data_IF_365948121504
#
_entry.id   IF_365948121504
#
_cell.length_a   1.000
_cell.length_b   1.000
_cell.length_c   1.000
_cell.angle_alpha   90.00
_cell.angle_beta   90.00
_cell.angle_gamma   90.00
#
_symmetry.space_group_name_H-M   'P 1'
#
loop_
_entity.id
_entity.type
_entity.pdbx_description
1 polymer ?
#
# COMPACT_ATOMS: atom_id res chain seq x y z
N UNK A 1 18.20 -22.96 -12.13
CA UNK A 1 18.10 -21.55 -11.35
C UNK A 1 17.05 -21.78 -10.41
N UNK A 2 16.81 -21.62 -8.91
CA UNK A 2 15.44 -21.17 -8.20
C UNK A 2 16.12 -20.37 -6.65
N UNK A 3 16.28 -18.96 -7.15
CA UNK A 3 16.55 -18.29 -5.95
C UNK A 3 15.44 -17.40 -6.28
N UNK A 4 13.88 -17.72 -5.73
CA UNK A 4 12.92 -16.45 -5.56
C UNK A 4 12.74 -16.40 -4.10
N UNK A 5 12.80 -16.70 -3.17
CA UNK A 5 12.78 -16.32 -2.02
C UNK A 5 14.04 -15.62 -1.14
N UNK A 6 14.27 -14.63 -1.36
CA UNK A 6 15.26 -13.86 -0.21
C UNK A 6 15.63 -14.21 1.18
N UNK A 7 14.49 -14.88 1.43
CA UNK A 7 14.59 -15.12 3.04
C UNK A 7 14.05 -16.34 3.63
N UNK A 8 14.91 -16.64 4.91
CA UNK A 8 13.89 -18.24 5.42
C UNK A 8 13.12 -17.88 6.37
N UNK A 9 11.94 -18.68 6.10
CA UNK A 9 10.97 -18.47 6.89
C UNK A 9 11.23 -18.43 8.81
N UNK A 10 12.10 -18.61 9.08
CA UNK A 10 13.01 -18.30 10.38
C UNK A 10 13.10 -16.63 10.60
N UNK A 11 13.98 -16.12 9.42
CA UNK A 11 14.02 -14.93 9.32
C UNK A 11 12.58 -13.86 9.67
N UNK A 12 11.53 -13.88 9.23
CA UNK A 12 10.66 -13.35 9.10
C UNK A 12 9.88 -12.43 10.33
N UNK A 13 9.91 -13.20 11.83
CA UNK A 13 9.59 -12.56 13.00
C UNK A 13 10.79 -11.23 13.15
N UNK A 14 12.00 -11.74 12.87
CA UNK A 14 12.95 -10.57 13.36
C UNK A 14 13.47 -9.37 12.03
N UNK A 15 12.54 -9.65 10.64
CA UNK A 15 12.56 -9.12 9.80
C UNK A 15 11.79 -7.46 10.18
N UNK A 16 10.41 -8.32 10.47
CA UNK A 16 9.01 -7.78 10.74
C UNK A 16 9.18 -6.83 12.14
N UNK A 17 10.03 -7.34 12.72
CA UNK A 17 10.15 -6.30 14.18
C UNK A 17 11.11 -5.15 13.43
N UNK A 18 12.24 -5.83 13.11
CA UNK A 18 13.39 -4.76 12.65
C UNK A 18 12.17 -3.45 11.76
N UNK A 19 11.17 -3.74 11.23
CA UNK A 19 10.47 -3.04 10.43
C UNK A 19 10.13 -1.73 11.12
N UNK A 20 8.89 -2.80 11.89
CA UNK A 20 7.63 -2.01 13.17
C UNK A 20 8.72 -1.18 13.92
N UNK A 21 10.11 -1.42 14.64
CA UNK A 21 11.42 -0.19 14.67
C UNK A 21 11.30 0.71 14.78
N UNK A 22 11.69 0.71 12.76
CA UNK A 22 12.17 1.47 12.05
C UNK A 22 11.19 2.88 12.16
N UNK A 23 9.94 1.96 11.86
CA UNK A 23 8.91 2.97 11.19
C UNK A 23 8.42 3.59 12.95
N UNK A 24 8.13 2.89 14.24
CA UNK A 24 7.52 3.31 14.93
C UNK A 24 6.31 2.61 15.83
N UNK A 25 6.47 2.00 17.00
CA UNK A 25 5.12 0.94 17.44
C UNK A 25 4.13 1.70 17.20
N UNK A 26 4.04 2.75 17.94
CA UNK A 26 2.69 3.59 18.42
C UNK A 26 2.28 4.03 16.82
N UNK A 27 2.62 4.67 16.26
CA UNK A 27 2.35 4.98 14.51
C UNK A 27 1.90 3.88 14.01
N UNK A 28 2.21 2.76 13.91
CA UNK A 28 1.95 1.84 13.27
C UNK A 28 0.35 1.35 14.06
N UNK A 29 0.53 1.24 15.14
CA UNK A 29 -0.93 0.76 15.89
C UNK A 29 -1.91 1.90 15.64
N UNK A 30 -1.35 3.02 15.91
CA UNK A 30 -2.65 4.34 15.19
C UNK A 30 -3.05 3.90 13.97
N UNK A 31 -2.52 3.73 13.64
CA UNK A 31 -2.87 3.73 11.54
C UNK A 31 -3.71 2.39 11.32
N UNK A 32 -3.27 1.33 12.10
CA UNK A 32 -4.24 0.26 12.06
C UNK A 32 -5.68 0.12 12.84
N UNK A 33 -5.28 1.13 13.72
CA UNK A 33 -6.93 1.19 14.67
C UNK A 33 -7.76 2.38 13.68
N UNK A 34 -7.16 3.58 13.02
CA UNK A 34 -7.89 3.81 11.99
C UNK A 34 -8.26 2.73 10.68
N UNK A 35 -7.58 2.22 10.20
CA UNK A 35 -7.32 0.94 9.29
C UNK A 35 -8.91 -0.04 9.73
N UNK A 36 -8.82 -0.67 11.06
CA UNK A 36 -9.97 -1.05 11.59
C UNK A 36 -11.25 -0.28 11.52
N UNK A 37 -11.11 0.76 12.18
CA UNK A 37 -12.19 1.73 12.31
C UNK A 37 -12.97 1.64 10.98
N UNK A 38 -12.27 2.30 9.50
CA UNK A 38 -12.75 2.28 8.33
C UNK A 38 -13.50 0.98 7.86
N UNK A 39 -12.55 -0.23 8.41
CA UNK A 39 -13.21 -1.61 7.81
C UNK A 39 -14.70 -1.73 8.21
N UNK A 40 -14.74 -1.14 9.32
CA UNK A 40 -16.22 -1.76 10.67
C UNK A 40 -17.25 -0.75 9.87
N UNK A 41 -17.02 0.48 9.68
CA UNK A 41 -18.10 1.59 9.40
C UNK A 41 -18.27 1.40 8.45
N UNK A 42 -17.71 1.01 7.12
CA UNK A 42 -18.23 0.60 5.96
C UNK A 42 -18.76 -0.62 5.25
N UNK A 43 -19.13 -0.14 3.94
CA UNK A 43 -20.36 -1.63 3.51
C UNK A 43 -19.09 -2.67 3.07
N UNK A 44 -19.93 -3.76 2.67
CA UNK A 44 -18.96 -4.54 2.35
C UNK A 44 -18.30 -4.81 0.75
N UNK A 45 -18.72 -3.75 0.24
CA UNK A 45 -18.15 -3.48 -1.38
C UNK A 45 -17.00 -2.85 -1.38
N UNK A 46 -17.27 -1.87 -0.75
CA UNK A 46 -16.18 -0.77 -0.07
C UNK A 46 -15.03 -1.34 0.34
N UNK A 47 -15.51 -2.05 1.76
CA UNK A 47 -14.59 -2.56 2.11
C UNK A 47 -13.67 -3.45 1.27
N UNK A 48 -14.02 -4.53 0.67
CA UNK A 48 -13.43 -5.83 0.37
C UNK A 48 -12.84 -5.10 -1.08
N UNK A 49 -13.32 -4.46 -2.00
CA UNK A 49 -12.66 -4.10 -3.24
C UNK A 49 -11.82 -2.69 -3.52
N UNK A 50 -11.91 -2.12 -2.21
CA UNK A 50 -10.43 -0.74 -2.08
C UNK A 50 -10.52 -0.98 -0.97
N UNK A 51 -10.87 -0.69 0.40
CA UNK A 51 -9.82 -1.15 1.84
C UNK A 51 -9.18 -1.78 2.21
N UNK A 52 -9.54 -3.25 2.10
CA UNK A 52 -8.50 -4.04 2.06
C UNK A 52 -6.93 -3.63 1.17
N UNK A 53 -7.56 -3.15 -0.47
CA UNK A 53 -6.14 -3.20 -1.21
C UNK A 53 -5.41 -1.87 -1.43
N UNK A 54 -5.84 -1.26 -0.44
CA UNK A 54 -5.27 0.23 -0.10
C UNK A 54 -3.83 0.49 -0.22
N UNK A 55 -3.34 -0.45 1.12
CA UNK A 55 -2.27 -0.01 1.60
C UNK A 55 -1.27 -1.96 1.12
N UNK A 56 -0.49 -1.75 1.46
CA UNK A 56 0.02 -3.25 0.74
C UNK A 56 0.80 -4.06 2.20
N UNK A 57 0.31 -3.83 3.02
CA UNK A 57 0.81 -4.28 4.51
C UNK A 57 -0.10 -4.04 5.84
N UNK A 58 -1.36 -3.27 5.59
CA UNK A 58 -1.82 -3.29 6.56
C UNK A 58 -2.61 -4.95 7.21
N UNK A 59 -3.24 -5.48 6.10
CA UNK A 59 -3.85 -6.94 6.37
C UNK A 59 -2.76 -7.84 7.09
N UNK A 60 -1.34 -7.72 6.38
CA UNK A 60 0.05 -8.31 6.67
C UNK A 60 0.17 -8.18 8.61
N UNK A 61 0.04 -6.59 8.54
CA UNK A 61 0.83 -6.39 10.41
C UNK A 61 -0.86 -6.72 11.11
N UNK A 62 -1.83 -6.97 11.14
CA UNK A 62 -3.10 -7.35 11.59
C UNK A 62 -2.64 -8.69 11.89
N UNK A 63 -2.49 -9.67 10.81
CA UNK A 63 -2.23 -10.99 10.71
C UNK A 63 -1.41 -11.06 11.68
N UNK A 64 -0.18 -10.63 11.56
CA UNK A 64 1.06 -10.61 12.42
C UNK A 64 1.06 -10.51 13.72
N UNK A 65 0.57 -9.06 13.97
CA UNK A 65 0.03 -8.95 15.41
C UNK A 65 -0.97 -9.64 16.06
N UNK A 66 -2.01 -10.84 15.64
CA UNK A 66 -3.03 -11.26 15.98
C UNK A 66 -2.15 -12.93 16.06
N UNK A 67 -1.04 -12.98 15.84
CA UNK A 67 -0.34 -14.33 15.88
C UNK A 67 0.17 -13.53 17.02
N UNK A 68 1.09 -12.53 17.44
CA UNK A 68 1.81 -12.59 18.63
C UNK A 68 0.65 -12.22 19.72
N UNK A 69 -0.21 -12.04 19.72
CA UNK A 69 -1.41 -11.46 20.93
C UNK A 69 -1.53 -13.10 21.44
N UNK A 70 -2.24 -13.89 20.07
CA UNK A 70 -2.18 -15.13 20.95
C UNK A 70 -1.72 -16.20 20.74
N UNK A 71 -0.23 -15.47 21.12
CA UNK A 71 1.42 -16.32 21.82
C UNK A 71 1.70 -17.83 20.31
N UNK A 72 0.83 -17.68 19.19
CA UNK A 72 1.06 -18.54 18.49
C UNK A 72 2.72 -18.27 17.61
N UNK A 73 3.35 -19.33 17.48
CA UNK A 73 4.64 -19.32 16.75
C UNK A 73 3.60 -18.93 15.21
N UNK A 74 4.43 -17.82 14.78
CA UNK A 74 4.83 -16.96 13.47
C UNK A 74 5.30 -17.90 12.44
N UNK A 75 6.16 -18.50 12.98
CA UNK A 75 7.05 -19.78 11.63
C UNK A 75 6.24 -20.96 11.55
N UNK A 76 5.38 -21.37 12.57
CA UNK A 76 3.69 -22.42 11.84
C UNK A 76 3.19 -22.06 11.26
N UNK A 77 2.55 -20.43 11.51
CA UNK A 77 1.43 -20.05 11.01
C UNK A 77 1.82 -18.83 9.86
N UNK A 78 3.05 -19.00 9.13
CA UNK A 78 3.00 -18.47 8.35
C UNK A 78 2.49 -18.09 7.30
N UNK A 79 1.80 -16.99 7.08
CA UNK A 79 0.74 -16.36 5.52
C UNK A 79 2.05 -15.86 4.46
N UNK A 80 1.37 -16.15 3.18
CA UNK A 80 1.97 -15.48 2.03
C UNK A 80 2.34 -13.64 2.27
N UNK A 81 1.07 -13.13 2.87
CA UNK A 81 1.03 -11.58 3.46
C UNK A 81 2.17 -11.31 4.11
N UNK A 82 2.26 -11.85 5.06
CA UNK A 82 3.30 -11.93 6.70
C UNK A 82 4.62 -12.04 5.57
N UNK A 83 5.15 -13.41 4.78
CA UNK A 83 6.29 -13.50 3.75
C UNK A 83 6.36 -12.07 2.88
N UNK A 84 5.53 -11.93 2.09
CA UNK A 84 6.02 -10.03 1.43
C UNK A 84 6.31 -9.31 2.44
N UNK A 85 5.57 -8.90 3.37
CA UNK A 85 6.02 -7.52 4.74
C UNK A 85 7.65 -7.74 5.01
N UNK A 86 7.78 -9.07 5.45
CA UNK A 86 8.84 -9.24 5.90
C UNK A 86 10.34 -9.45 4.86
N UNK A 87 10.25 -9.56 3.62
CA UNK A 87 10.36 -9.64 2.03
C UNK A 87 10.89 -7.86 2.27
N UNK A 88 9.67 -7.08 2.48
CA UNK A 88 10.03 -5.51 2.26
C UNK A 88 11.01 -5.35 3.45
N UNK A 89 10.16 -5.95 4.50
CA UNK A 89 11.25 -5.18 5.46
C UNK A 89 12.64 -5.39 5.06
N UNK A 90 13.35 -6.62 4.74
CA UNK A 90 14.46 -6.73 4.33
C UNK A 90 15.28 -5.86 3.68
N UNK A 91 14.72 -5.77 2.33
CA UNK A 91 14.71 -4.61 1.52
C UNK A 91 15.11 -3.13 2.13
N UNK A 92 14.02 -2.75 3.00
CA UNK A 92 14.24 -1.54 4.17
C UNK A 92 14.99 -1.61 5.17
N UNK A 93 15.72 -2.55 5.68
CA UNK A 93 16.24 -2.34 6.86
C UNK A 93 17.92 -2.31 6.44
N UNK A 94 18.10 -3.11 5.02
CA UNK A 94 19.10 -2.89 4.39
C UNK A 94 19.69 -1.61 3.96
N UNK A 95 18.60 -1.06 2.77
CA UNK A 95 18.74 -0.44 2.18
C UNK A 95 18.68 1.89 3.53
N UNK A 96 18.02 1.24 4.27
CA UNK A 96 17.96 2.70 5.10
C UNK A 96 19.43 3.09 5.32
N UNK A 97 19.89 2.60 5.84
CA UNK A 97 21.53 2.92 6.30
C UNK A 97 22.12 3.41 5.65
N UNK A 98 21.54 3.24 3.73
CA UNK A 98 22.47 4.59 3.06
C UNK A 98 21.57 5.60 2.46
N UNK A 99 20.45 5.38 3.70
CA UNK A 99 20.01 6.69 3.65
C UNK A 99 20.07 8.26 4.45
N UNK A 100 20.73 9.01 4.15
CA UNK A 100 20.83 10.47 4.70
C UNK A 100 19.09 10.51 5.91
N UNK A 101 19.63 11.27 7.18
CA UNK A 101 18.36 10.85 8.19
C UNK A 101 17.16 11.73 7.63
N UNK A 102 17.19 12.69 6.69
CA UNK A 102 15.91 13.66 6.25
C UNK A 102 14.92 12.53 5.49
N UNK A 103 15.83 12.04 4.29
CA UNK A 103 15.01 11.27 3.90
C UNK A 103 14.32 9.93 4.45
N UNK A 104 15.16 8.75 5.47
CA UNK A 104 14.74 8.24 6.45
C UNK A 104 13.28 8.34 6.77
N UNK A 105 13.04 9.75 7.78
CA UNK A 105 12.52 10.56 8.16
C UNK A 105 11.06 10.46 7.16
N UNK A 106 11.23 10.84 6.41
CA UNK A 106 10.20 10.83 4.61
C UNK A 106 9.67 9.60 4.80
N UNK A 107 10.75 8.41 4.65
CA UNK A 107 10.12 7.66 4.13
C UNK A 107 9.75 6.83 5.51
N UNK A 108 9.98 7.17 6.49
CA UNK A 108 9.08 6.38 7.50
C UNK A 108 7.52 6.97 7.80
N UNK A 109 7.47 8.07 7.22
CA UNK A 109 5.84 8.89 6.96
C UNK A 109 5.19 8.61 5.50
N UNK A 110 5.58 8.26 4.86
CA UNK A 110 5.61 8.04 3.77
C UNK A 110 4.70 6.04 3.83
N UNK A 111 5.86 5.78 4.06
CA UNK A 111 5.36 3.74 4.40
C UNK A 111 4.04 3.70 5.12
N UNK A 112 3.59 4.36 6.14
CA UNK A 112 2.51 4.43 6.80
C UNK A 112 1.22 5.22 5.93
N UNK A 113 1.30 6.35 4.77
CA UNK A 113 0.41 6.47 4.53
C UNK A 113 -0.19 5.35 3.19
N UNK A 114 -1.71 5.77 3.47
CA UNK A 114 -2.38 4.82 2.41
C UNK A 114 -2.30 5.29 0.82
N UNK A 115 -1.93 6.49 0.31
CA UNK A 115 -1.81 6.67 -0.89
C UNK A 115 -0.96 6.96 -0.96
N UNK A 116 0.35 6.81 -0.15
CA UNK A 116 1.87 6.98 -0.76
C UNK A 116 3.02 5.42 -0.93
N UNK A 117 2.49 4.68 0.30
CA UNK A 117 2.81 3.56 0.74
C UNK A 117 3.60 2.66 -0.68
N UNK A 118 2.99 2.90 -1.31
CA UNK A 118 2.95 1.95 -2.49
C UNK A 118 3.91 2.35 -3.84
N UNK A 119 4.26 3.87 -3.65
CA UNK A 119 4.93 4.73 -4.79
C UNK A 119 6.83 4.20 -4.22
N UNK A 120 6.97 4.64 -2.30
CA UNK A 120 7.51 4.20 -2.10
C UNK A 120 8.32 2.79 -1.97
N UNK A 121 7.57 1.92 -1.70
CA UNK A 121 7.71 0.69 -1.80
C UNK A 121 8.60 0.19 -3.32
N UNK A 122 8.05 0.75 -4.34
CA UNK A 122 8.27 0.66 -5.78
C UNK A 122 9.92 1.00 -5.45
N UNK A 123 10.15 2.36 -4.95
CA UNK A 123 11.38 3.53 -5.38
C UNK A 123 12.39 2.24 -4.59
N UNK A 124 12.23 1.48 -3.12
CA UNK A 124 12.70 0.33 -2.90
C UNK A 124 12.93 -0.56 -3.80
N UNK A 125 12.05 -1.22 -4.11
CA UNK A 125 12.11 -2.18 -5.10
C UNK A 125 13.27 -2.08 -6.57
N UNK A 126 12.99 -0.86 -6.47
CA UNK A 126 14.25 -0.74 -7.94
C UNK A 126 15.48 -0.21 -7.04
N UNK A 127 15.65 0.25 -5.71
CA UNK A 127 16.96 0.60 -5.23
C UNK A 127 18.02 -0.72 -5.19
N UNK A 128 16.47 -1.82 -4.67
CA UNK A 128 17.09 -3.22 -4.06
C UNK A 128 17.55 -3.78 -5.52
N UNK A 129 16.72 -3.77 -6.59
CA UNK A 129 17.25 -4.31 -7.79
C UNK A 129 18.71 -4.18 -7.97
N UNK A 130 19.22 -2.95 -8.14
CA UNK A 130 20.45 -2.55 -8.51
C UNK A 130 21.53 -3.00 -7.44
N UNK A 131 21.16 -2.83 -5.88
CA UNK A 131 21.68 -2.98 -5.10
C UNK A 131 22.41 -4.57 -4.61
N UNK A 132 21.78 -5.37 -5.37
CA UNK A 132 21.29 -7.03 -5.43
C UNK A 132 22.28 -7.62 -6.40
N UNK A 133 22.52 -6.60 -7.63
CA UNK A 133 23.56 -6.53 -8.86
C UNK A 133 24.90 -6.24 -8.24
N UNK A 134 25.30 -5.67 -6.87
CA UNK A 134 26.10 -5.62 -6.25
C UNK A 134 26.68 -3.62 -6.43
N UNK A 135 25.57 -3.01 -7.29
CA UNK A 135 25.49 -1.49 -7.63
C UNK A 135 25.37 -1.15 -6.10
N UNK A 136 26.48 0.16 -6.47
CA UNK A 136 26.37 1.14 -5.31
C UNK A 136 24.73 1.94 -5.25
N UNK A 137 24.43 2.15 -4.23
CA UNK A 137 23.26 3.12 -4.06
C UNK A 137 23.60 4.46 -3.73
N UNK A 138 23.48 5.56 -3.62
CA UNK A 138 23.56 6.71 -3.14
C UNK A 138 22.24 7.70 -3.34
N UNK A 139 21.60 8.24 -2.07
CA UNK A 139 20.41 8.73 -1.82
C UNK A 139 21.04 10.68 -2.07
N UNK A 140 20.51 10.93 -2.50
CA UNK A 140 20.19 12.71 -2.18
C UNK A 140 20.02 13.35 -0.87
N UNK A 141 20.28 14.24 -0.35
CA UNK A 141 19.65 15.17 1.00
C UNK A 141 19.13 15.68 -0.28
N UNK A 142 17.48 16.37 0.19
CA UNK A 142 16.57 17.14 0.20
C UNK A 142 17.50 18.64 0.33
N UNK A 143 18.25 19.14 -0.78
CA UNK A 143 18.64 20.49 -0.80
C UNK A 143 17.91 21.53 -1.95
N UNK A 144 16.82 21.20 -1.40
CA UNK A 144 15.64 22.53 -3.04
C UNK A 144 16.39 22.58 -4.29
N UNK A 145 16.99 21.52 -5.20
CA UNK A 145 16.51 21.20 -6.61
C UNK A 145 16.27 20.03 -6.47
N UNK A 146 15.47 20.14 -7.64
CA UNK A 146 14.62 18.87 -8.18
C UNK A 146 15.71 17.49 -8.96
N UNK A 147 15.62 17.01 -7.69
CA UNK A 147 16.60 15.25 -7.50
C UNK A 147 16.14 14.32 -7.92
N UNK A 148 16.89 13.21 -8.31
CA UNK A 148 16.05 12.30 -8.97
C UNK A 148 16.28 11.40 -7.27
N UNK A 149 15.41 10.15 -7.22
CA UNK A 149 15.48 9.38 -6.23
C UNK A 149 16.79 8.96 -5.17
N UNK A 150 17.24 8.35 -6.41
CA UNK A 150 19.07 7.93 -5.84
C UNK A 150 19.66 8.04 -7.04
N UNK A 151 21.08 7.84 -6.74
CA UNK A 151 22.08 7.82 -7.86
C UNK A 151 22.56 6.14 -7.78
N UNK A 152 22.45 5.79 -8.88
CA UNK A 152 23.38 4.24 -9.08
C UNK A 152 24.56 4.53 -9.30
N UNK A 153 25.76 3.45 -8.98
CA UNK A 153 27.10 3.34 -9.54
C UNK A 153 27.28 2.07 -9.53
N UNK A 154 28.17 1.97 -10.77
CA UNK A 154 28.34 0.87 -10.82
C UNK A 154 29.98 0.86 -11.12
N UNK A 155 31.03 0.18 -11.51
CA UNK A 155 32.11 0.51 -12.06
C UNK A 155 32.43 1.48 -13.52
N UNK A 156 31.91 1.06 -14.37
CA UNK A 156 31.88 1.77 -16.00
C UNK A 156 31.32 2.87 -15.50
N UNK A 157 29.71 3.17 -14.82
CA UNK A 157 28.90 3.87 -15.41
C UNK A 157 27.69 4.45 -14.16
N UNK A 158 27.60 5.65 -14.10
CA UNK A 158 26.82 6.23 -13.01
C UNK A 158 25.83 6.95 -13.74
N UNK A 159 24.33 6.62 -12.66
CA UNK A 159 23.39 6.76 -13.54
C UNK A 159 22.24 7.29 -12.36
N UNK A 160 21.47 8.73 -12.72
CA UNK A 160 20.43 8.96 -11.81
C UNK A 160 18.84 8.08 -11.82
N UNK A 161 18.46 7.82 -11.06
CA UNK A 161 16.90 6.67 -10.96
C UNK A 161 15.94 8.14 -10.43
N UNK A 162 15.06 8.09 -11.40
CA UNK A 162 13.86 9.00 -10.80
C UNK A 162 12.69 7.55 -10.89
N UNK A 163 12.05 7.16 -10.09
CA UNK A 163 10.85 6.65 -9.54
C UNK A 163 9.61 7.52 -9.79
N UNK A 164 8.74 6.63 -10.82
CA UNK A 164 7.70 7.54 -11.14
C UNK A 164 6.43 5.84 -11.02
N UNK A 165 5.09 6.39 -10.13
CA UNK A 165 4.62 6.01 -9.82
C UNK A 165 2.74 6.53 -10.41
N UNK A 166 2.54 6.31 -11.67
CA UNK A 166 1.21 6.81 -12.10
C UNK A 166 -0.14 6.19 -11.49
N UNK A 167 -1.01 7.11 -10.95
CA UNK A 167 -2.26 6.10 -10.73
C UNK A 167 -3.06 5.95 -11.88
N UNK A 168 -3.98 4.80 -12.08
CA UNK A 168 -5.01 4.92 -13.32
C UNK A 168 -5.90 5.74 -13.20
N UNK A 169 -5.71 6.05 -11.98
CA UNK A 169 -7.14 6.76 -11.39
C UNK A 169 -6.83 8.05 -11.51
N UNK A 170 -5.84 8.49 -11.86
CA UNK A 170 -5.55 10.37 -11.89
C UNK A 170 -6.01 10.68 -13.32
N UNK A 171 -6.31 9.96 -14.41
CA UNK A 171 -7.42 10.63 -15.65
C UNK A 171 -8.43 10.40 -15.88
N UNK A 172 -9.12 9.31 -14.95
CA UNK A 172 -10.68 8.61 -15.13
C UNK A 172 -11.57 10.34 -14.09
N UNK A 173 -12.62 9.86 -14.81
CA UNK A 173 -13.89 10.62 -14.56
C UNK A 173 -14.58 9.85 -13.38
N UNK A 174 -14.19 8.49 -13.50
CA UNK A 174 -15.19 7.69 -11.90
C UNK A 174 -13.69 7.00 -11.60
N UNK A 175 -13.29 7.34 -10.47
CA UNK A 175 -12.18 6.97 -9.48
C UNK A 175 -12.60 5.81 -8.92
N UNK A 176 -12.08 4.69 -8.91
CA UNK A 176 -12.35 3.00 -7.83
C UNK A 176 -12.74 3.45 -6.75
N UNK A 177 -12.45 4.36 -5.79
CA UNK A 177 -12.44 4.87 -4.53
C UNK A 177 -14.52 4.93 -4.81
N UNK A 178 -14.65 6.06 -5.60
CA UNK A 178 -15.99 6.72 -5.59
C UNK A 178 -17.04 5.57 -6.46
N UNK A 179 -16.39 4.78 -7.58
CA UNK A 179 -17.27 3.65 -7.84
C UNK A 179 -17.58 2.91 -7.09
N UNK A 180 -16.86 2.19 -5.94
CA UNK A 180 -17.45 1.25 -5.07
C UNK A 180 -18.11 2.07 -3.46
N UNK A 181 -18.21 3.08 -3.22
CA UNK A 181 -19.14 3.99 -2.25
C UNK A 181 -20.27 4.15 -3.29
N UNK A 182 -20.18 4.38 -4.84
CA UNK A 182 -21.79 4.44 -5.34
C UNK A 182 -22.24 2.90 -5.16
N UNK A 183 -21.30 1.82 -5.50
CA UNK A 183 -22.06 0.83 -6.05
C UNK A 183 -22.69 0.41 -4.49
N UNK A 184 -22.09 0.35 -3.33
CA UNK A 184 -22.53 0.58 -2.25
C UNK A 184 -23.92 0.93 -1.96
N UNK A 185 -24.11 1.93 -2.48
CA UNK A 185 -25.35 2.70 -2.42
C UNK A 185 -26.23 1.86 -3.28
N UNK A 186 -26.25 2.03 -4.45
CA UNK A 186 -27.20 1.47 -5.30
C UNK A 186 -27.34 -0.30 -5.51
N UNK A 187 -26.27 -1.19 -4.90
CA UNK A 187 -26.82 -2.30 -4.79
C UNK A 187 -28.08 -2.91 -4.06
N UNK A 188 -28.26 -2.13 -2.99
CA UNK A 188 -29.36 -2.56 -2.05
C UNK A 188 -30.58 -2.46 -2.49
N UNK A 189 -31.00 -1.28 -3.69
CA UNK A 189 -31.85 -1.01 -4.20
C UNK A 189 -32.11 -1.44 -5.76
N UNK A 190 -30.98 -2.09 -6.45
CA UNK A 190 -31.24 -3.01 -7.31
C UNK A 190 -31.77 -4.20 -6.86
N UNK A 191 -31.64 -4.89 -6.16
CA UNK A 191 -31.49 -6.15 -5.43
C UNK A 191 -32.73 -6.10 -4.88
N UNK A 192 -33.60 -5.26 -4.33
CA UNK A 192 -34.92 -4.85 -3.66
C UNK A 192 -36.01 -5.16 -5.26
N UNK A 193 -35.79 -4.40 -6.19
CA UNK A 193 -36.49 -4.53 -6.83
C UNK A 193 -36.62 -5.87 -7.55
N UNK A 194 -35.78 -6.86 -7.41
CA UNK A 194 -35.25 -8.27 -7.87
C UNK A 194 -34.81 -7.77 -9.17
N UNK A 195 -34.18 -6.92 -9.62
CA UNK A 195 -33.23 -6.91 -10.97
C UNK A 195 -32.42 -7.77 -11.06
N UNK A 196 -32.36 -8.34 -11.86
CA UNK A 196 -31.03 -9.75 -12.99
C UNK A 196 -30.81 -9.12 -14.13
N UNK A 197 -29.32 -9.12 -14.31
CA UNK A 197 -28.63 -9.18 -15.49
C UNK A 197 -27.72 -7.73 -15.02
N UNK A 198 -27.29 -6.74 -16.35
CA UNK A 198 -26.49 -5.78 -15.97
C UNK A 198 -27.39 -4.17 -16.11
N UNK A 199 -26.43 -3.36 -15.57
CA UNK A 199 -26.81 -2.12 -15.63
C UNK A 199 -26.05 -1.30 -16.08
N UNK A 200 -25.72 -0.70 -17.02
CA UNK A 200 -25.28 0.35 -17.58
C UNK A 200 -25.61 1.50 -17.45
N UNK A 201 -24.65 1.97 -17.09
CA UNK A 201 -25.03 3.67 -16.09
C UNK A 201 -24.17 4.79 -16.83
N UNK A 202 -24.47 5.28 -17.82
CA UNK A 202 -23.91 6.66 -18.34
C UNK A 202 -23.78 7.79 -17.33
N UNK A 203 -22.76 8.27 -16.90
CA UNK A 203 -22.46 9.60 -16.74
C UNK A 203 -21.80 10.90 -17.92
N UNK A 204 -23.09 11.95 -17.67
CA UNK A 204 -22.12 12.96 -18.46
C UNK A 204 -21.32 13.70 -17.63
N UNK A 205 -20.76 13.69 -16.97
CA UNK A 205 -19.58 14.20 -16.12
C UNK A 205 -18.95 13.01 -15.13
N UNK A 206 -18.18 13.79 -14.18
CA UNK A 206 -16.78 12.87 -13.60
C UNK A 206 -18.55 12.55 -12.03
N UNK A 207 -17.57 11.30 -11.60
CA UNK A 207 -18.47 10.86 -10.38
C UNK A 207 -18.34 11.75 -9.26
N UNK A 208 -18.59 12.54 -8.82
CA UNK A 208 -18.50 13.23 -7.04
C UNK A 208 -18.33 12.30 -6.01
N UNK A 209 -17.70 12.67 -5.63
CA UNK A 209 -17.16 11.86 -3.75
C UNK A 209 -17.99 12.07 -3.11
N UNK A 210 -19.32 13.32 -3.21
CA UNK A 210 -20.06 13.38 -1.74
C UNK A 210 -20.95 13.07 -1.55
N UNK A 211 -21.37 12.50 -0.43
CA UNK A 211 -21.96 10.96 0.29
C UNK A 211 -23.08 11.65 -0.68
N UNK A 212 -23.88 13.01 -0.01
CA UNK A 212 -24.84 13.33 -1.03
C UNK A 212 -25.23 13.75 -2.06
N UNK A 213 -24.28 13.56 -3.23
CA UNK A 213 -23.91 13.34 -4.85
C UNK A 213 -24.57 11.70 -5.27
N UNK A 214 -23.53 11.22 -4.26
CA UNK A 214 -23.51 10.04 -4.47
C UNK A 214 -25.42 9.05 -3.87
N UNK A 215 -25.62 9.45 -3.04
CA UNK A 215 -27.21 9.18 -2.60
C UNK A 215 -27.99 9.79 -3.59
N UNK A 216 -27.93 10.61 -4.01
CA UNK A 216 -29.07 11.49 -5.31
C UNK A 216 -28.99 10.54 -6.01
N UNK A 217 -27.45 10.01 -6.76
CA UNK A 217 -27.41 9.48 -8.10
C UNK A 217 -27.78 7.77 -7.90
N UNK A 218 -27.79 7.09 -6.78
CA UNK A 218 -28.38 6.11 -6.44
C UNK A 218 -29.64 5.49 -6.62
N UNK A 219 -30.60 6.63 -6.32
CA UNK A 219 -31.83 6.85 -6.09
C UNK A 219 -32.42 7.11 -7.57
N UNK A 220 -31.75 7.65 -8.39
CA UNK A 220 -32.20 7.96 -9.60
C UNK A 220 -31.78 7.25 -10.88
N UNK A 221 -31.42 6.52 -10.52
CA UNK A 221 -31.10 5.32 -11.51
C UNK A 221 -32.17 4.01 -11.60
N UNK A 222 -32.84 4.20 -10.34
CA UNK A 222 -34.02 3.12 -9.65
C UNK A 222 -35.40 3.05 -10.50
N UNK A 223 -35.44 4.44 -10.32
CA UNK A 223 -36.89 5.14 -11.27
C UNK A 223 -36.38 5.65 -12.02
#
# INVERSE_FOLDING_TARGET
MKQTSGIHDYEVPNLVKKLIRFIGNAEIKKCLDRYQRSLQSSGPIFREYYLKTRHPWWEALIEYFSLEKSGKSIKRNLTNNVKILAMDAKKISVLQRLMPEKIREKYKKDLIDDNRAFDYLFEIQIAWHFFSKGCEIKWYEDDSKKHSEFLVKDSDFEFNVECKRISVDISRKIRRRDFYRFAEKLLPTVEQIGFSGSIDITLKDRLHSSDNHLNTLSTQIVY
#
